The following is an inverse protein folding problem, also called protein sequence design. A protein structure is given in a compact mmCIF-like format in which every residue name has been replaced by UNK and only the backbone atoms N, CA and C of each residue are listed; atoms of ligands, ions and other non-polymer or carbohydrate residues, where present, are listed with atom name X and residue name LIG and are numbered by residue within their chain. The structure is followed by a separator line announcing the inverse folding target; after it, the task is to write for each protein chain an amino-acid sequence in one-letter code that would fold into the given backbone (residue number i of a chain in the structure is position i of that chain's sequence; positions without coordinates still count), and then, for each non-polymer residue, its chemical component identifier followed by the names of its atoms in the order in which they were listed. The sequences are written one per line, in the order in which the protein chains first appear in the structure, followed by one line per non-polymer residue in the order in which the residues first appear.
data_IF_388710095301
#
_entry.id   IF_388710095301
#
_cell.length_a   1.000
_cell.length_b   1.000
_cell.length_c   1.000
_cell.angle_alpha   90.00
_cell.angle_beta   90.00
_cell.angle_gamma   90.00
#
_symmetry.space_group_name_H-M   'P 1'
#
loop_
_entity.id
_entity.type
_entity.pdbx_description
1 polymer ?
#
# COMPACT_ATOMS: atom_id res chain seq x y z
N UNK A 1 -32.58 -9.19 -5.54
CA UNK A 1 -31.69 -8.75 -4.93
C UNK A 1 -30.66 -10.30 -4.15
N UNK A 2 -29.91 -9.84 -4.97
CA UNK A 2 -28.76 -10.95 -4.37
C UNK A 2 -27.60 -10.71 -3.11
N UNK A 3 -27.75 -11.37 -1.85
CA UNK A 3 -27.02 -11.45 -1.03
C UNK A 3 -25.92 -11.53 -1.24
N UNK A 4 -24.78 -10.61 -1.22
CA UNK A 4 -23.69 -11.06 -0.99
C UNK A 4 -22.69 -11.40 0.69
N UNK A 5 -22.98 -11.88 1.25
CA UNK A 5 -22.30 -12.19 2.45
C UNK A 5 -20.60 -11.83 2.36
N UNK A 6 -20.22 -11.09 2.91
CA UNK A 6 -18.84 -10.15 2.94
C UNK A 6 -18.12 -10.88 4.30
N UNK A 7 -17.66 -12.37 3.94
CA UNK A 7 -16.66 -12.87 4.81
C UNK A 7 -15.60 -12.05 5.07
N UNK A 8 -15.39 -11.03 5.86
CA UNK A 8 -14.01 -10.75 6.68
C UNK A 8 -13.30 -11.50 7.76
N UNK A 9 -12.47 -11.81 6.84
CA UNK A 9 -11.53 -12.96 8.08
C UNK A 9 -10.43 -11.69 8.67
N UNK A 10 -11.13 -10.92 10.34
CA UNK A 10 -9.87 -9.84 10.46
C UNK A 10 -9.44 -11.00 11.33
N UNK A 11 -7.87 -11.21 11.45
CA UNK A 11 -7.19 -11.79 12.36
C UNK A 11 -6.19 -10.11 11.89
N UNK A 12 -6.50 -9.22 13.11
CA UNK A 12 -5.83 -8.47 13.89
C UNK A 12 -5.71 -8.79 15.14
N UNK A 13 -4.92 -9.51 15.62
CA UNK A 13 -4.42 -8.82 16.77
C UNK A 13 -3.20 -8.41 16.88
N UNK A 14 -3.73 -6.86 17.43
CA UNK A 14 -2.53 -5.78 17.73
C UNK A 14 -2.60 -5.72 19.71
N UNK A 15 -1.42 -6.61 20.31
CA UNK A 15 -1.51 -5.93 21.40
C UNK A 15 -0.68 -4.99 21.23
N UNK A 16 -0.85 -3.43 22.10
CA UNK A 16 -0.38 -2.56 22.12
C UNK A 16 0.68 -2.29 23.47
N UNK A 17 1.76 -2.71 23.65
CA UNK A 17 2.68 -2.58 24.72
C UNK A 17 4.01 -1.90 24.57
N UNK A 18 3.49 -0.79 24.91
CA UNK A 18 4.91 -0.02 24.93
C UNK A 18 6.23 -0.27 26.06
N UNK A 19 7.08 -0.69 25.27
CA UNK A 19 8.44 -0.89 25.93
C UNK A 19 9.52 -0.90 25.12
N UNK A 20 10.62 0.27 25.83
CA UNK A 20 12.09 0.36 25.06
C UNK A 20 12.56 -0.64 25.65
N UNK A 21 13.45 -1.54 24.08
CA UNK A 21 13.71 -2.75 24.42
C UNK A 21 14.01 -2.88 22.61
N UNK A 22 15.09 -3.40 22.45
CA UNK A 22 15.36 -3.87 20.99
C UNK A 22 15.08 -5.70 20.64
N UNK A 23 14.37 -5.74 19.43
CA UNK A 23 13.71 -7.22 19.12
C UNK A 23 12.24 -7.48 19.72
N UNK A 24 11.51 -6.21 19.32
CA UNK A 24 9.71 -7.07 19.36
C UNK A 24 9.31 -6.45 18.36
N UNK A 25 9.37 -7.00 16.87
CA UNK A 25 8.82 -6.20 15.90
C UNK A 25 9.11 -7.49 15.09
N UNK A 26 8.90 -8.77 14.81
CA UNK A 26 9.06 -9.94 14.10
C UNK A 26 7.33 -9.93 13.37
N UNK A 27 6.93 -9.00 12.60
CA UNK A 27 6.74 -9.08 11.46
C UNK A 27 7.96 -9.28 10.42
N UNK A 28 8.07 -10.10 9.49
CA UNK A 28 9.39 -10.77 8.80
C UNK A 28 9.54 -9.23 8.08
N UNK A 29 10.24 -8.21 8.64
CA UNK A 29 10.57 -7.09 8.00
C UNK A 29 10.23 -7.06 6.37
N UNK A 30 10.03 -8.17 5.67
CA UNK A 30 10.38 -8.15 4.06
C UNK A 30 8.36 -8.11 4.01
N UNK A 31 8.14 -8.42 4.74
CA UNK A 31 6.58 -8.47 4.76
C UNK A 31 5.97 -7.41 4.95
N UNK A 32 6.72 -6.34 5.46
CA UNK A 32 6.23 -5.31 6.05
C UNK A 32 6.07 -4.14 4.19
N UNK A 33 6.42 -5.24 3.38
CA UNK A 33 7.15 -4.10 2.46
C UNK A 33 6.50 -5.18 1.20
N UNK A 34 5.61 -6.14 1.40
CA UNK A 34 5.46 -7.01 0.21
C UNK A 34 3.63 -6.30 0.25
N UNK A 35 3.40 -5.75 -0.60
CA UNK A 35 2.45 -4.95 -1.20
C UNK A 35 1.56 -6.61 -2.30
N UNK A 36 0.02 -6.78 -1.85
CA UNK A 36 -0.84 -7.74 -2.46
C UNK A 36 -2.08 -6.44 -3.15
N UNK A 37 -1.89 -5.61 -3.66
CA UNK A 37 -3.24 -4.95 -3.92
C UNK A 37 -4.01 -5.42 -5.15
N UNK A 38 -5.50 -5.32 -4.84
CA UNK A 38 -6.31 -5.90 -5.39
C UNK A 38 -6.93 -4.38 -6.42
N UNK A 39 -6.52 -4.58 -7.56
CA UNK A 39 -6.61 -3.42 -8.60
C UNK A 39 -8.40 -3.14 -8.67
N UNK A 40 -8.71 -4.26 -8.79
CA UNK A 40 -10.63 -4.05 -9.02
C UNK A 40 -11.23 -3.44 -7.96
N UNK A 41 -10.80 -3.66 -6.71
CA UNK A 41 -11.24 -3.16 -5.08
C UNK A 41 -10.84 -1.39 -5.35
N UNK A 42 -9.61 -1.13 -5.62
CA UNK A 42 -8.91 0.12 -5.90
C UNK A 42 -9.40 0.89 -6.79
N UNK A 43 -9.92 -0.01 -7.94
CA UNK A 43 -10.82 0.74 -9.06
C UNK A 43 -12.28 1.33 -8.63
N UNK A 44 -12.88 0.34 -7.90
CA UNK A 44 -14.02 0.66 -6.90
C UNK A 44 -14.09 1.74 -6.45
N UNK A 45 -13.17 1.83 -5.53
CA UNK A 45 -12.93 2.67 -4.46
C UNK A 45 -12.49 3.86 -5.07
N UNK A 46 -11.72 4.08 -6.00
CA UNK A 46 -11.28 5.65 -6.55
C UNK A 46 -12.85 5.85 -7.56
N UNK A 47 -13.41 5.12 -7.81
CA UNK A 47 -14.70 5.45 -8.80
C UNK A 47 -14.04 5.53 -10.36
N UNK A 48 -13.04 4.62 -10.83
CA UNK A 48 -12.41 4.53 -11.62
C UNK A 48 -13.13 4.35 -13.24
N UNK A 49 -12.68 4.72 -14.70
CA UNK A 49 -12.90 4.27 -15.68
C UNK A 49 -12.41 3.02 -15.81
N UNK A 50 -12.51 2.89 -17.37
CA UNK A 50 -11.95 1.46 -17.85
C UNK A 50 -10.23 1.82 -18.40
N UNK A 51 -10.34 2.98 -18.79
CA UNK A 51 -9.08 3.35 -19.56
C UNK A 51 -8.48 3.76 -18.06
N UNK A 52 -8.56 3.95 -17.19
CA UNK A 52 -8.07 4.47 -15.67
C UNK A 52 -7.83 3.19 -14.96
N UNK A 53 -8.08 2.31 -15.36
CA UNK A 53 -8.74 0.84 -14.22
C UNK A 53 -7.45 0.20 -14.57
N UNK A 54 -7.08 0.01 -16.26
CA UNK A 54 -5.66 -0.15 -16.71
C UNK A 54 -4.47 0.13 -16.33
N UNK A 55 -4.08 1.57 -16.66
CA UNK A 55 -3.22 1.93 -16.33
C UNK A 55 -2.97 2.07 -14.53
N UNK A 56 -4.11 1.83 -13.36
CA UNK A 56 -4.04 2.16 -12.23
C UNK A 56 -3.36 0.61 -11.89
N UNK A 57 -3.35 -0.22 -12.64
CA UNK A 57 -3.29 -1.98 -12.51
C UNK A 57 -2.14 -1.90 -12.67
N UNK A 58 -1.44 -1.22 -13.71
CA UNK A 58 0.11 -1.31 -14.16
C UNK A 58 0.76 -0.42 -13.29
N UNK A 59 0.09 0.92 -12.64
CA UNK A 59 0.88 1.66 -11.26
C UNK A 59 1.23 0.69 -10.33
N UNK A 60 0.13 0.05 -10.08
CA UNK A 60 0.37 -0.47 -8.57
C UNK A 60 0.78 -1.89 -8.64
N UNK A 61 0.73 -2.20 -9.88
CA UNK A 61 1.79 -3.88 -9.96
C UNK A 61 3.08 -3.40 -10.44
N UNK A 62 3.84 -2.53 -10.28
CA UNK A 62 5.15 -1.70 -10.49
C UNK A 62 5.35 -1.33 -8.75
N UNK A 63 4.49 -0.74 -8.57
CA UNK A 63 4.62 0.01 -7.13
C UNK A 63 4.91 -1.43 -5.97
N UNK A 64 3.93 -2.46 -6.42
CA UNK A 64 4.28 -3.61 -5.49
C UNK A 64 5.35 -4.63 -5.83
N UNK A 65 6.04 -4.55 -6.83
CA UNK A 65 7.19 -4.99 -7.58
C UNK A 65 8.31 -3.94 -6.50
N UNK A 66 8.11 -2.74 -6.72
CA UNK A 66 9.76 -1.64 -6.31
C UNK A 66 9.94 -2.07 -4.59
N UNK A 67 8.32 -1.68 -4.07
CA UNK A 67 8.38 -2.34 -2.62
C UNK A 67 8.74 -3.40 -2.04
N UNK A 68 8.55 -4.62 -2.94
CA UNK A 68 9.33 -5.57 -2.63
C UNK A 68 11.04 -5.81 -2.55
N UNK A 69 11.33 -5.11 -3.30
CA UNK A 69 12.68 -5.05 -3.71
C UNK A 69 13.31 -3.88 -2.75
N UNK A 70 12.56 -3.02 -2.45
CA UNK A 70 13.16 -2.33 -1.49
C UNK A 70 13.17 -3.30 -0.38
N UNK A 71 12.38 -3.80 0.37
CA UNK A 71 12.30 -4.56 1.44
C UNK A 71 13.30 -5.81 2.00
N UNK A 72 13.51 -6.31 0.69
CA UNK A 72 14.95 -7.13 0.24
C UNK A 72 16.17 -6.55 -0.13
N UNK A 73 16.33 -5.22 0.04
CA UNK A 73 17.33 -4.53 0.53
C UNK A 73 17.95 -4.18 2.04
N UNK A 74 19.31 -4.20 2.14
CA UNK A 74 19.46 -3.75 3.31
C UNK A 74 19.32 -2.51 3.78
N UNK A 75 19.54 -2.96 5.28
CA UNK A 75 18.53 -1.56 6.07
C UNK A 75 18.91 0.04 6.04
N UNK A 76 20.50 -0.05 5.46
CA UNK A 76 20.83 1.40 4.96
C UNK A 76 20.20 1.80 3.77
N UNK A 77 19.89 0.93 2.78
CA UNK A 77 19.36 1.61 1.57
C UNK A 77 17.72 1.61 1.27
N UNK A 78 17.14 0.55 2.46
CA UNK A 78 15.51 0.02 2.48
C UNK A 78 15.00 1.58 2.28
N UNK A 79 15.09 2.40 2.98
CA UNK A 79 14.41 3.82 3.81
C UNK A 79 14.36 4.73 2.43
N UNK A 80 15.74 4.63 1.68
CA UNK A 80 15.40 5.83 0.54
C UNK A 80 14.45 5.40 -1.07
N UNK A 81 14.74 3.57 -0.69
CA UNK A 81 14.06 2.96 -1.98
C UNK A 81 12.84 2.92 -1.81
N UNK A 82 12.21 2.85 -0.41
CA UNK A 82 10.74 2.72 -0.34
C UNK A 82 10.43 4.00 -0.27
N UNK A 83 11.05 5.20 -0.32
CA UNK A 83 10.41 7.00 -0.18
C UNK A 83 10.25 6.92 -1.48
N UNK A 84 11.46 6.60 -2.56
CA UNK A 84 11.59 6.25 -3.97
C UNK A 84 9.99 5.84 -4.45
N UNK A 85 9.56 4.42 -4.28
CA UNK A 85 9.05 3.74 -4.75
C UNK A 85 7.52 4.52 -4.66
N UNK A 86 6.96 4.88 -3.39
CA UNK A 86 6.27 5.78 -2.79
C UNK A 86 5.38 7.11 -3.49
N UNK A 87 6.77 7.80 -3.80
CA UNK A 87 7.04 8.96 -5.00
C UNK A 87 7.17 8.50 -6.14
N UNK A 88 7.52 7.92 -5.96
CA UNK A 88 6.96 7.32 -7.91
C UNK A 88 5.72 7.01 -8.08
N UNK A 89 5.30 6.22 -7.58
CA UNK A 89 3.82 5.96 -7.35
C UNK A 89 2.69 6.61 -7.53
N UNK A 90 2.98 7.94 -6.46
CA UNK A 90 1.69 8.77 -6.44
C UNK A 90 2.22 10.19 -7.42
N UNK A 91 3.70 10.17 -8.01
CA UNK A 91 3.77 10.91 -9.23
C UNK A 91 2.97 10.28 -10.56
N UNK A 92 2.58 9.19 -10.58
CA UNK A 92 1.79 8.23 -11.50
C UNK A 92 0.47 8.22 -11.92
N UNK A 93 0.05 8.51 -10.46
CA UNK A 93 -1.54 8.27 -9.93
C UNK A 93 -1.26 9.40 -10.34
N UNK A 94 -1.46 10.59 -9.99
CA UNK A 94 -1.64 12.06 -9.88
C UNK A 94 -1.95 12.30 -11.72
N UNK A 95 -0.66 11.62 -11.85
CA UNK A 95 -1.03 11.49 -13.83
C UNK A 95 -2.50 10.97 -14.22
N UNK A 96 -3.00 9.88 -13.67
CA UNK A 96 -4.45 9.43 -14.50
C UNK A 96 -5.38 9.76 -13.79
N UNK A 97 -5.17 10.16 -12.61
CA UNK A 97 -6.38 10.60 -11.52
C UNK A 97 -6.57 11.93 -11.80
N UNK A 98 -8.11 11.94 -11.68
CA UNK A 98 -8.52 13.47 -11.47
C UNK A 98 -8.42 14.01 -10.00
N UNK A 99 -8.25 15.41 -9.62
CA UNK A 99 -8.13 16.20 -8.01
C UNK A 99 -8.87 14.79 -7.01
N UNK A 100 -10.22 14.55 -7.17
CA UNK A 100 -10.84 13.86 -5.84
C UNK A 100 -10.41 12.41 -5.90
N UNK A 101 -10.45 11.50 -7.39
CA UNK A 101 -9.89 10.55 -7.25
C UNK A 101 -8.14 10.32 -6.57
N UNK A 102 -7.48 11.14 -6.84
CA UNK A 102 -5.96 11.37 -6.42
C UNK A 102 -6.37 11.56 -5.25
N UNK A 103 -6.88 12.83 -4.12
CA UNK A 103 -7.07 13.17 -2.90
C UNK A 103 -7.51 11.78 -2.14
N UNK A 104 -8.67 10.90 -3.06
CA UNK A 104 -9.04 9.78 -2.11
C UNK A 104 -7.95 8.14 -2.15
N UNK A 105 -6.86 8.45 -3.30
CA UNK A 105 -5.78 7.69 -3.38
C UNK A 105 -4.92 7.95 -1.93
N UNK A 106 -4.30 9.23 -2.00
CA UNK A 106 -3.70 10.04 -0.77
C UNK A 106 -3.79 9.55 0.65
N UNK A 107 -5.20 9.51 0.93
CA UNK A 107 -5.43 9.23 2.25
C UNK A 107 -5.68 7.30 2.14
N UNK A 108 -6.26 6.48 1.16
CA UNK A 108 -5.91 5.11 1.20
C UNK A 108 -4.20 5.02 1.37
N UNK A 109 -3.36 5.31 0.49
CA UNK A 109 -1.95 5.01 0.49
C UNK A 109 -1.40 5.69 1.65
N UNK A 110 -1.76 6.20 2.52
CA UNK A 110 -1.27 6.98 4.03
C UNK A 110 -1.42 5.85 5.00
N UNK A 111 -3.54 5.41 4.93
CA UNK A 111 -3.51 4.69 6.17
C UNK A 111 -2.91 3.10 5.50
N UNK A 112 -3.09 2.86 4.45
CA UNK A 112 -1.73 1.37 3.83
C UNK A 112 -0.55 1.56 4.48
N UNK A 113 -0.03 2.63 4.35
CA UNK A 113 1.78 2.76 4.76
C UNK A 113 1.89 2.81 6.10
N UNK A 114 1.12 3.47 7.22
CA UNK A 114 1.03 3.71 8.32
C UNK A 114 0.33 2.35 9.21
N UNK A 115 -0.37 1.32 8.31
CA UNK A 115 -0.92 -0.04 9.05
C UNK A 115 0.08 -1.17 8.70
N UNK A 116 1.21 -0.52 8.17
CA UNK A 116 2.34 -1.29 8.00
C UNK A 116 3.49 -0.61 8.45
N UNK A 117 3.76 0.44 9.71
CA UNK A 117 4.29 1.31 10.11
C UNK A 117 5.29 1.73 9.25
N UNK A 118 5.29 1.61 7.93
CA UNK A 118 5.97 2.37 7.19
C UNK A 118 5.07 4.43 6.95
N UNK A 119 5.65 5.26 8.27
CA UNK A 119 5.32 6.33 8.18
C UNK A 119 6.91 7.58 7.52
N UNK A 120 6.28 8.63 6.92
CA UNK A 120 7.21 9.31 6.00
C UNK A 120 6.53 10.70 6.55
#
# INVERSE_FOLDING_TARGET
MKKIVLTVVAMLSMTMAFADGENANNINETEAYNFSINSYKLSVALGLNLDQTEAVSDIEKNFSIEMKNAGEANKEQRPELVKEAVNKNLSYMHAVLNNQQYHKYLTLMNMTLANRGLNF
#
